data_IF_505533272760
#
_entry.id   IF_505533272760
#
_cell.length_a   1.000
_cell.length_b   1.000
_cell.length_c   1.000
_cell.angle_alpha   90.00
_cell.angle_beta   90.00
_cell.angle_gamma   90.00
#
_symmetry.space_group_name_H-M   'P 1'
#
loop_
_entity.id
_entity.type
_entity.pdbx_description
1 polymer ?
#
# COMPACT_ATOMS: atom_id res chain seq x y z
N UNK A 1 0.93 5.17 14.63
CA UNK A 1 1.93 3.98 14.55
C UNK A 1 0.40 2.73 15.06
N UNK A 2 -0.01 2.22 14.11
CA UNK A 2 -0.86 1.06 14.50
C UNK A 2 -1.32 -0.32 13.74
N UNK A 3 -1.29 -1.15 14.11
CA UNK A 3 -1.19 -2.21 13.34
C UNK A 3 -2.66 -2.09 12.72
N UNK A 4 -3.55 -2.33 11.19
CA UNK A 4 -5.22 -2.28 10.86
C UNK A 4 -5.22 -4.06 10.51
N UNK A 5 -6.61 -3.87 10.90
CA UNK A 5 -7.01 -5.44 10.83
C UNK A 5 -7.66 -5.24 9.43
N UNK A 6 -7.26 -5.92 8.25
CA UNK A 6 -8.35 -5.89 7.34
C UNK A 6 -9.31 -6.98 7.40
N UNK A 7 -10.31 -6.52 6.09
CA UNK A 7 -11.33 -7.35 6.33
C UNK A 7 -11.33 -8.60 4.83
N UNK A 8 -11.78 -9.62 5.45
CA UNK A 8 -11.71 -10.64 4.34
C UNK A 8 -11.52 -9.87 3.10
N UNK A 9 -12.36 -9.65 2.46
CA UNK A 9 -12.81 -8.87 1.72
C UNK A 9 -11.54 -7.99 0.65
N UNK A 10 -10.93 -7.48 1.64
CA UNK A 10 -9.74 -6.57 1.59
C UNK A 10 -8.24 -7.93 1.53
N UNK A 11 -8.13 -8.67 2.01
CA UNK A 11 -7.42 -9.82 1.91
C UNK A 11 -7.45 -10.26 0.99
N UNK A 12 -8.73 -10.57 0.12
CA UNK A 12 -9.12 -11.36 -1.03
C UNK A 12 -8.40 -10.33 -2.21
N UNK A 13 -8.72 -8.94 -2.28
CA UNK A 13 -8.03 -8.26 -3.37
C UNK A 13 -6.68 -8.26 -3.07
N UNK A 14 -5.77 -8.38 -1.85
CA UNK A 14 -4.64 -8.08 -1.64
C UNK A 14 -3.79 -9.43 -2.48
N UNK A 15 -4.51 -10.85 -2.28
CA UNK A 15 -4.47 -12.09 -2.67
C UNK A 15 -4.74 -11.73 -4.33
N UNK A 16 -5.29 -11.64 -4.83
CA UNK A 16 -5.52 -11.16 -6.47
C UNK A 16 -4.36 -10.34 -7.14
N UNK A 17 -4.40 -8.78 -5.86
CA UNK A 17 -3.06 -8.54 -6.53
C UNK A 17 -2.00 -8.83 -6.56
N UNK A 18 -1.39 -10.29 -5.66
CA UNK A 18 0.04 -10.79 -5.51
C UNK A 18 -0.40 -11.84 -6.43
N UNK A 19 -1.26 -12.47 -7.41
CA UNK A 19 -1.49 -13.26 -8.12
C UNK A 19 -1.19 -12.73 -9.65
N UNK A 20 -1.82 -11.43 -9.56
CA UNK A 20 -1.33 -10.27 -11.29
C UNK A 20 0.14 -9.75 -11.13
N UNK A 21 0.53 -9.41 -10.26
CA UNK A 21 2.08 -9.33 -10.04
C UNK A 21 2.75 -9.91 -10.46
N UNK A 22 2.62 -11.18 -10.28
CA UNK A 22 3.41 -12.28 -10.67
C UNK A 22 2.88 -13.24 -11.86
N UNK A 23 1.98 -13.02 -12.29
CA UNK A 23 1.46 -13.13 -13.97
C UNK A 23 1.88 -12.17 -14.58
N UNK A 24 3.12 -12.10 -16.19
CA UNK A 24 3.35 -11.06 -16.72
C UNK A 24 2.21 -10.11 -16.93
N UNK A 25 1.47 -10.11 -16.50
CA UNK A 25 0.54 -8.89 -16.79
C UNK A 25 0.30 -7.51 -16.53
N UNK A 26 1.22 -7.42 -15.50
CA UNK A 26 1.50 -6.27 -14.93
C UNK A 26 2.84 -5.35 -15.56
N UNK A 27 2.49 -4.19 -16.18
CA UNK A 27 3.45 -3.13 -16.85
C UNK A 27 3.82 -2.37 -15.71
N UNK A 28 5.35 -2.35 -15.83
CA UNK A 28 5.96 -0.83 -15.34
C UNK A 28 5.41 0.44 -15.87
N UNK A 29 4.80 1.26 -15.11
CA UNK A 29 4.26 2.59 -15.69
C UNK A 29 5.04 3.67 -15.19
N UNK A 30 6.02 3.68 -14.30
CA UNK A 30 6.72 4.44 -13.42
C UNK A 30 7.90 4.02 -12.93
N UNK A 31 8.96 4.65 -13.18
CA UNK A 31 10.54 4.07 -12.31
C UNK A 31 11.25 5.24 -11.95
N UNK A 32 11.46 4.87 -10.53
CA UNK A 32 12.80 6.19 -10.27
C UNK A 32 13.58 5.54 -9.06
N UNK A 33 14.65 5.78 -8.00
CA UNK A 33 15.63 5.75 -7.59
C UNK A 33 14.90 4.78 -6.24
N UNK A 34 13.94 5.07 -5.68
CA UNK A 34 12.80 3.68 -4.95
C UNK A 34 12.61 2.44 -5.44
N UNK A 35 12.07 2.34 -6.43
CA UNK A 35 11.38 1.55 -6.76
C UNK A 35 11.06 1.47 -8.63
N UNK A 36 9.78 1.15 -8.37
CA UNK A 36 8.94 0.92 -10.05
C UNK A 36 8.26 0.85 -9.91
N UNK A 37 6.36 1.39 -10.23
CA UNK A 37 4.97 1.55 -10.11
C UNK A 37 4.82 0.48 -10.99
N UNK A 38 3.77 -0.32 -10.52
CA UNK A 38 2.71 -1.70 -10.98
C UNK A 38 1.56 -0.34 -11.56
N UNK A 39 1.04 -0.59 -13.14
CA UNK A 39 0.18 -0.30 -14.04
C UNK A 39 -0.45 -1.87 -14.73
N UNK A 40 -1.35 -1.21 -15.44
CA UNK A 40 -1.99 -2.36 -16.34
C UNK A 40 -3.71 -2.67 -15.95
N UNK A 41 -4.46 -2.72 -16.39
CA UNK A 41 -5.61 -2.92 -16.25
C UNK A 41 -6.37 -4.03 -15.18
N UNK A 42 -5.58 -4.69 -14.90
CA UNK A 42 -5.88 -5.58 -14.01
C UNK A 42 -5.30 -5.18 -12.55
N UNK A 43 -4.56 -4.34 -12.25
CA UNK A 43 -3.83 -4.26 -11.03
C UNK A 43 -4.55 -2.63 -10.76
N UNK A 44 -4.96 -1.79 -11.54
CA UNK A 44 -5.88 -1.17 -11.77
C UNK A 44 -7.10 -1.03 -11.20
N UNK A 45 -8.23 -2.21 -12.03
CA UNK A 45 -9.16 -2.65 -11.32
C UNK A 45 -9.17 -3.41 -9.81
N UNK A 46 -8.21 -4.03 -9.68
CA UNK A 46 -7.64 -4.13 -7.88
C UNK A 46 -7.47 -3.29 -6.80
N UNK A 47 -7.12 -1.94 -7.62
CA UNK A 47 -6.84 -1.01 -6.66
C UNK A 47 -7.97 -0.33 -6.61
N UNK A 48 -8.47 0.16 -7.68
CA UNK A 48 -10.04 0.65 -7.68
C UNK A 48 -11.09 0.07 -6.59
N UNK A 49 -11.09 -1.17 -6.81
CA UNK A 49 -11.74 -2.46 -5.94
C UNK A 49 -11.41 -1.97 -4.45
N UNK A 50 -10.07 -2.18 -3.85
CA UNK A 50 -9.56 -1.95 -2.40
C UNK A 50 -9.77 -0.64 -2.31
N UNK A 51 -9.48 0.61 -2.92
CA UNK A 51 -10.12 1.82 -2.98
C UNK A 51 -11.54 2.02 -2.43
N UNK A 52 -12.11 1.03 -2.78
CA UNK A 52 -13.80 1.41 -2.63
C UNK A 52 -13.72 0.62 -1.03
N UNK A 53 -13.32 -1.03 -1.00
CA UNK A 53 -13.90 -1.39 0.22
C UNK A 53 -13.01 -0.01 1.24
N UNK A 54 -11.91 0.22 1.38
CA UNK A 54 -11.04 0.77 2.52
C UNK A 54 -11.76 1.91 2.93
N UNK A 55 -13.13 2.81 2.00
CA UNK A 55 -14.08 3.67 2.47
C UNK A 55 -15.29 3.68 2.76
N UNK A 56 -15.70 2.47 2.47
CA UNK A 56 -16.75 1.75 2.83
C UNK A 56 -16.81 1.47 4.32
N UNK A 57 -15.54 1.18 5.03
CA UNK A 57 -15.04 0.94 6.41
C UNK A 57 -14.71 1.97 7.32
N UNK A 58 -14.43 2.83 6.40
CA UNK A 58 -14.94 4.59 7.18
C UNK A 58 -16.21 5.02 7.02
N UNK A 59 -17.42 4.88 6.77
CA UNK A 59 -18.36 5.20 7.08
C UNK A 59 -19.28 4.94 8.28
N UNK A 60 -18.29 3.49 8.90
CA UNK A 60 -18.39 3.24 10.42
C UNK A 60 -17.89 3.90 11.25
N UNK A 61 -16.76 4.37 11.51
CA UNK A 61 -16.21 5.23 12.12
C UNK A 61 -15.60 6.47 12.24
N UNK A 62 -15.86 7.19 12.91
CA UNK A 62 -15.75 8.91 12.73
C UNK A 62 -15.01 9.61 12.59
N UNK A 63 -13.74 9.12 11.93
CA UNK A 63 -12.03 9.47 10.76
C UNK A 63 -12.81 9.64 9.92
N UNK A 64 -12.81 10.98 8.96
CA UNK A 64 -13.34 11.17 7.82
C UNK A 64 -12.17 11.64 7.16
N UNK A 65 -11.10 10.47 6.78
CA UNK A 65 -10.41 10.00 6.00
C UNK A 65 -10.55 9.61 4.88
N UNK A 66 -10.46 10.66 3.72
CA UNK A 66 -10.72 10.10 2.16
C UNK A 66 -9.56 9.47 1.74
N UNK A 67 -9.52 8.64 0.76
CA UNK A 67 -8.55 8.08 -0.36
C UNK A 67 -8.24 8.50 -1.24
N UNK A 68 -6.92 9.72 -1.05
CA UNK A 68 -6.69 10.44 -2.11
C UNK A 68 -5.98 9.72 -3.40
N UNK A 69 -4.44 8.95 -2.86
CA UNK A 69 -4.16 8.08 -3.96
C UNK A 69 -3.99 6.64 -3.21
N UNK A 70 -4.20 5.82 -4.25
CA UNK A 70 -4.12 4.39 -4.07
C UNK A 70 -2.74 4.06 -4.92
N UNK A 71 -1.78 3.06 -4.98
CA UNK A 71 -0.70 2.63 -5.62
C UNK A 71 -0.01 1.45 -5.14
N UNK A 72 0.21 0.34 -6.44
CA UNK A 72 1.39 -0.29 -5.83
C UNK A 72 2.70 -0.24 -6.16
N UNK A 73 3.42 -0.52 -5.83
CA UNK A 73 5.59 0.08 -6.11
C UNK A 73 5.86 -1.15 -5.83
N UNK A 74 6.83 -1.88 -6.22
CA UNK A 74 7.39 -2.47 -6.03
C UNK A 74 8.86 -1.85 -5.75
N UNK A 75 9.94 -1.72 -4.50
CA UNK A 75 10.42 -0.89 -3.56
C UNK A 75 12.15 -1.75 -3.98
N UNK A 76 12.73 -0.92 -4.90
CA UNK A 76 14.23 -1.44 -4.28
C UNK A 76 14.66 -1.30 -3.23
N UNK A 77 15.98 -1.69 -2.37
CA UNK A 77 16.24 -1.91 -1.57
C UNK A 77 16.34 -0.51 -0.46
N UNK A 78 16.14 0.23 0.41
CA UNK A 78 15.96 1.08 1.53
C UNK A 78 15.26 2.08 1.20
N UNK A 79 14.29 1.88 0.41
CA UNK A 79 12.98 3.02 -0.44
C UNK A 79 12.90 3.87 0.35
N UNK A 80 12.97 5.12 0.53
CA UNK A 80 12.46 6.45 1.24
C UNK A 80 11.10 6.93 0.78
N UNK A 81 10.08 6.58 1.39
CA UNK A 81 8.72 6.48 1.56
C UNK A 81 8.07 8.14 1.97
N UNK A 82 7.77 9.50 0.98
CA UNK A 82 7.33 10.39 1.34
C UNK A 82 5.76 10.26 2.24
N UNK A 83 5.27 10.83 2.94
CA UNK A 83 3.64 10.61 3.72
C UNK A 83 3.41 11.96 3.40
N UNK A 84 2.72 12.51 2.41
CA UNK A 84 2.47 14.16 1.82
C UNK A 84 1.20 14.62 2.57
N UNK A 85 0.62 13.60 3.52
CA UNK A 85 -0.88 14.23 4.63
C UNK A 85 -0.42 13.71 5.71
N UNK A 86 0.27 12.96 6.41
CA UNK A 86 0.62 12.26 7.58
C UNK A 86 -0.38 11.61 7.92
N UNK A 87 -0.72 10.83 6.83
CA UNK A 87 -1.89 9.54 6.92
C UNK A 87 -2.16 8.84 5.79
N UNK A 88 -0.84 7.42 6.12
CA UNK A 88 -0.54 6.98 5.16
C UNK A 88 -0.56 5.53 5.45
N UNK A 89 -1.37 4.46 4.53
CA UNK A 89 -1.43 3.14 5.17
C UNK A 89 -0.63 1.85 4.28
N UNK A 90 0.30 1.27 4.79
CA UNK A 90 1.20 0.36 3.96
C UNK A 90 0.76 -1.07 4.18
N UNK A 91 0.67 -1.60 2.99
CA UNK A 91 0.40 -3.01 2.79
C UNK A 91 1.29 -3.73 2.19
N UNK A 92 2.23 -4.69 2.63
CA UNK A 92 2.36 -5.65 1.82
C UNK A 92 2.22 -6.40 0.99
N UNK A 93 2.24 -6.62 -0.49
CA UNK A 93 1.96 -7.67 -0.90
C UNK A 93 2.69 -8.53 -1.20
N UNK A 94 3.83 -8.48 -1.44
CA UNK A 94 4.97 -9.34 -1.74
C UNK A 94 6.27 -9.35 -0.55
N UNK A 95 6.93 -10.30 -0.41
CA UNK A 95 8.05 -9.94 0.34
C UNK A 95 7.88 -9.08 1.72
N UNK A 96 8.51 -9.05 2.86
CA UNK A 96 8.68 -8.64 4.36
C UNK A 96 9.32 -7.03 3.84
N UNK A 97 8.43 -6.25 4.60
CA UNK A 97 8.90 -4.80 4.57
C UNK A 97 8.73 -4.59 5.77
N UNK A 98 10.10 -4.12 6.86
CA UNK A 98 10.23 -3.01 7.87
C UNK A 98 10.01 -1.33 7.47
N UNK A 99 9.16 -0.95 8.49
CA UNK A 99 9.12 0.87 8.46
C UNK A 99 10.12 1.16 9.42
N UNK A 100 11.06 2.21 8.79
CA UNK A 100 12.10 1.91 9.89
C UNK A 100 13.20 0.81 9.94
N UNK A 101 14.33 1.01 10.45
CA UNK A 101 14.98 -0.11 10.73
C UNK A 101 14.33 -1.16 11.88
N UNK A 102 13.17 -0.97 12.49
CA UNK A 102 12.92 -2.04 13.93
C UNK A 102 11.57 -2.19 13.58
N UNK A 103 10.48 -1.99 12.60
CA UNK A 103 9.04 -2.22 13.09
C UNK A 103 8.42 -3.05 11.42
N UNK A 104 8.61 -4.16 12.14
CA UNK A 104 7.32 -5.46 10.43
C UNK A 104 6.59 -4.40 10.03
N UNK A 105 5.98 -4.47 9.06
CA UNK A 105 4.98 -4.51 8.53
C UNK A 105 4.28 -5.33 8.52
N UNK A 106 3.12 -5.70 9.30
CA UNK A 106 2.53 -6.90 9.28
C UNK A 106 2.11 -7.10 7.75
N UNK A 107 1.30 -8.08 7.24
CA UNK A 107 0.49 -8.34 6.48
C UNK A 107 -0.79 -8.04 6.04
N UNK A 108 -1.16 -7.84 7.27
CA UNK A 108 -2.52 -6.81 7.66
C UNK A 108 -2.72 -5.25 7.19
N UNK A 109 -1.10 -4.87 6.88
CA UNK A 109 -0.95 -3.64 6.61
C UNK A 109 -0.53 -2.75 7.92
N UNK A 110 0.13 -1.56 7.56
CA UNK A 110 -0.22 -0.34 9.07
C UNK A 110 -0.06 1.24 8.96
N UNK A 111 -0.71 1.25 9.13
CA UNK A 111 -1.21 3.19 9.46
C UNK A 111 0.25 3.69 10.29
N UNK A 112 0.44 4.64 9.20
CA UNK A 112 1.26 5.38 9.93
C UNK A 112 0.99 7.55 9.39
N UNK A 113 1.10 8.09 10.61
CA UNK A 113 1.24 9.46 10.06
C UNK A 113 2.51 9.72 10.80
N UNK A 114 3.77 9.31 10.46
CA UNK A 114 4.78 10.47 10.48
C UNK A 114 5.12 10.61 8.84
N UNK A 115 5.94 11.64 9.18
CA UNK A 115 6.59 12.18 8.16
C UNK A 115 8.03 11.53 7.59
N UNK A 116 8.02 10.65 6.18
CA UNK A 116 8.63 10.24 5.85
C UNK A 116 9.88 9.44 6.75
N UNK A 117 9.42 8.06 6.22
CA UNK A 117 10.72 7.05 6.75
C UNK A 117 11.02 6.49 5.47
N UNK A 118 12.47 5.33 5.67
CA UNK A 118 12.83 4.47 4.52
C UNK A 118 11.88 2.86 5.26
N UNK A 119 11.75 2.37 4.22
CA UNK A 119 11.56 1.14 4.00
C UNK A 119 12.24 0.37 3.58
N UNK A 120 12.58 -0.55 4.97
CA UNK A 120 13.73 -1.79 4.35
C UNK A 120 12.58 -3.04 3.75
N UNK A 121 13.88 -3.78 3.00
CA UNK A 121 13.36 -4.64 2.09
C UNK A 121 14.36 -4.82 0.99
N UNK A 122 14.16 -6.63 0.52
CA UNK A 122 14.61 -6.43 -0.94
C UNK A 122 13.65 -6.82 -2.31
N UNK A 123 13.16 -5.74 -2.86
CA UNK A 123 12.54 -6.43 -3.69
C UNK A 123 11.11 -6.93 -3.50
N UNK A 124 10.57 -5.48 -2.08
CA UNK A 124 8.97 -5.75 -1.91
C UNK A 124 8.49 -5.38 -2.97
N UNK A 125 7.10 -6.05 -2.88
CA UNK A 125 6.35 -4.97 -3.11
C UNK A 125 4.51 -4.52 -2.42
N UNK A 126 4.87 -3.47 -2.62
CA UNK A 126 3.75 -3.10 -1.19
C UNK A 126 2.58 -1.58 -1.68
N UNK A 127 1.43 -1.54 -1.30
CA UNK A 127 0.57 -1.21 -2.11
C UNK A 127 0.37 0.21 -0.49
N UNK A 128 0.67 1.54 -1.05
CA UNK A 128 0.66 2.57 -0.78
C UNK A 128 -0.74 3.26 -0.75
N UNK A 129 -1.72 3.35 0.18
CA UNK A 129 -2.43 4.06 0.45
C UNK A 129 -2.25 5.82 1.06
N UNK A 130 -2.53 6.53 0.44
CA UNK A 130 -3.06 8.37 0.71
C UNK A 130 -3.63 8.65 1.59
N UNK A 131 -3.72 8.98 2.63
CA UNK A 131 -5.63 9.17 3.05
C UNK A 131 -5.55 10.72 3.49
N UNK A 132 -6.23 11.74 3.15
CA UNK A 132 -6.64 12.92 3.63
C UNK A 132 -7.31 12.85 4.72
N UNK A 133 -7.32 13.86 5.77
CA UNK A 133 -8.21 14.36 6.82
C UNK A 133 -9.08 15.62 6.08
N UNK A 134 -10.44 15.23 5.74
CA UNK A 134 -11.52 15.93 5.75
C UNK A 134 -11.44 17.10 6.80
#
# INVERSE_FOLDING_TARGET
>A
MQNISLTEDVKEIINKLRIVAADSEACEIYRNSIGWQYGGYKIEAQLNHLKGELEKKKKKKSNNCKVVEIKMVRFLRNANVVNPTNNLILIPVNGDALFGNTTVIPDEGYYTDEDQRPLYGCGVDVIIVVLSRK
#
